data_IF_950329197087
#
_entry.id   IF_950329197087
#
_cell.length_a   1.000
_cell.length_b   1.000
_cell.length_c   1.000
_cell.angle_alpha   90.00
_cell.angle_beta   90.00
_cell.angle_gamma   90.00
#
_symmetry.space_group_name_H-M   'P 1'
#
loop_
_entity.id
_entity.type
_entity.pdbx_description
1 polymer ?
#
# COMPACT_ATOMS: atom_id res chain seq x y z
N UNK A 1 -21.45 13.73 7.95
CA UNK A 1 -20.71 13.04 9.11
C UNK A 1 -21.03 12.03 9.62
N UNK A 2 -20.68 10.44 9.20
CA UNK A 2 -21.37 9.78 9.88
C UNK A 2 -19.61 9.54 10.38
N UNK A 3 -20.15 9.22 11.88
CA UNK A 3 -18.74 9.29 13.02
C UNK A 3 -18.61 8.00 13.12
N UNK A 4 -19.33 7.43 12.22
CA UNK A 4 -19.11 5.43 12.54
C UNK A 4 -17.28 4.83 12.94
N UNK A 5 -16.73 4.36 13.66
CA UNK A 5 -15.69 3.74 13.99
C UNK A 5 -15.22 3.19 13.28
N UNK A 6 -16.08 2.09 12.21
CA UNK A 6 -15.61 1.36 11.14
C UNK A 6 -16.58 0.73 10.38
N UNK A 7 -15.83 1.11 8.92
CA UNK A 7 -16.74 0.90 7.76
C UNK A 7 -16.00 -0.69 7.02
N UNK A 8 -17.10 -1.03 6.29
CA UNK A 8 -16.91 -2.17 5.51
C UNK A 8 -17.55 -2.10 4.20
N UNK A 9 -16.82 -1.61 3.48
CA UNK A 9 -16.95 -1.54 1.55
C UNK A 9 -16.64 -3.32 1.22
N UNK A 10 -17.53 -3.41 -0.40
CA UNK A 10 -17.37 -4.18 -1.12
C UNK A 10 -17.76 -3.38 -2.39
N UNK A 11 -16.84 -2.87 -3.23
CA UNK A 11 -17.05 -2.39 -4.61
C UNK A 11 -16.43 -3.42 -5.80
N UNK A 12 -17.26 -2.93 -6.60
CA UNK A 12 -17.06 -3.42 -8.23
C UNK A 12 -17.52 -2.27 -9.22
N UNK A 13 -16.49 -1.88 -9.20
CA UNK A 13 -16.73 -0.61 -10.19
C UNK A 13 -15.69 -0.43 -11.78
N UNK A 14 -15.66 0.70 -12.96
CA UNK A 14 -14.69 0.77 -13.87
C UNK A 14 -13.33 2.04 -13.03
N UNK A 15 -14.01 2.65 -12.22
CA UNK A 15 -13.54 3.86 -11.09
C UNK A 15 -13.87 3.86 -9.71
N UNK A 16 -13.04 3.49 -8.37
CA UNK A 16 -12.82 3.98 -7.38
C UNK A 16 -12.65 5.45 -7.37
N UNK A 17 -12.77 6.20 -6.44
CA UNK A 17 -12.42 7.24 -5.62
C UNK A 17 -13.12 7.37 -4.33
N UNK A 18 -11.69 7.73 -3.29
CA UNK A 18 -13.00 7.90 -2.18
C UNK A 18 -11.42 8.94 -1.64
N UNK A 19 -12.58 9.34 -0.30
CA UNK A 19 -11.60 10.29 0.53
C UNK A 19 -12.32 9.78 1.85
N UNK A 20 -11.76 9.40 3.45
CA UNK A 20 -12.26 9.09 4.25
C UNK A 20 -11.38 9.22 5.38
N UNK A 21 -12.19 9.23 6.55
CA UNK A 21 -11.47 9.82 7.79
C UNK A 21 -12.02 8.83 9.10
N UNK A 22 -11.49 8.00 9.11
CA UNK A 22 -12.40 7.10 10.02
C UNK A 22 -11.16 6.28 11.26
N UNK A 23 -11.59 5.82 12.16
CA UNK A 23 -11.01 4.92 12.97
C UNK A 23 -10.37 3.67 12.51
N UNK A 24 -10.95 2.46 11.71
CA UNK A 24 -10.89 1.42 11.17
C UNK A 24 -11.42 1.45 9.53
N UNK A 25 -11.01 0.94 8.81
CA UNK A 25 -11.65 0.87 7.31
C UNK A 25 -11.36 -0.94 7.04
N UNK A 26 -12.46 -1.18 6.33
CA UNK A 26 -12.17 -2.23 5.60
C UNK A 26 -12.58 -2.36 3.78
N UNK A 27 -11.67 -3.03 3.21
CA UNK A 27 -12.43 -2.75 1.68
C UNK A 27 -12.10 -3.68 0.88
N UNK A 28 -12.41 -4.51 0.11
CA UNK A 28 -12.53 -5.37 -0.95
C UNK A 28 -12.69 -4.51 -2.42
N UNK A 29 -12.07 -4.18 -3.14
CA UNK A 29 -11.96 -3.51 -4.64
C UNK A 29 -11.73 -4.23 -5.38
N UNK A 30 -11.96 -4.02 -6.90
CA UNK A 30 -12.27 -4.90 -8.17
C UNK A 30 -12.12 -3.81 -9.35
N UNK A 31 -11.56 -2.85 -9.24
CA UNK A 31 -11.93 -1.88 -10.84
C UNK A 31 -10.71 -1.86 -11.36
N UNK A 32 -10.67 -0.97 -12.77
CA UNK A 32 -10.07 -0.42 -13.55
C UNK A 32 -9.02 0.26 -12.88
N UNK A 33 -8.95 0.91 -12.26
CA UNK A 33 -8.35 2.62 -11.46
C UNK A 33 -9.31 3.09 -10.35
N UNK A 34 -8.16 2.54 -9.32
CA UNK A 34 -8.38 3.26 -8.06
C UNK A 34 -7.69 4.13 -7.21
N UNK A 35 -8.16 5.29 -6.76
CA UNK A 35 -7.66 6.50 -6.08
C UNK A 35 -8.00 6.57 -4.50
N UNK A 36 -7.37 6.67 -3.56
CA UNK A 36 -7.42 6.34 -2.43
C UNK A 36 -6.95 7.62 -1.45
N UNK A 37 -7.81 8.73 -0.87
CA UNK A 37 -6.56 9.39 0.64
C UNK A 37 -7.80 8.94 1.43
N UNK A 38 -7.26 8.20 2.25
CA UNK A 38 -7.38 7.62 3.60
C UNK A 38 -6.41 8.19 5.00
N UNK A 39 -7.00 8.76 5.81
CA UNK A 39 -6.80 9.40 7.44
C UNK A 39 -7.24 8.64 8.46
N UNK A 40 -6.98 6.68 8.20
CA UNK A 40 -7.80 6.21 9.59
C UNK A 40 -6.47 5.74 10.19
N UNK A 41 -6.86 5.06 11.54
CA UNK A 41 -5.99 4.26 12.27
C UNK A 41 -5.55 3.29 11.83
N UNK A 42 -6.34 2.06 11.10
CA UNK A 42 -6.18 1.26 10.78
C UNK A 42 -6.70 0.52 9.47
N UNK A 43 -6.32 -0.03 8.58
CA UNK A 43 -7.08 -0.31 7.19
C UNK A 43 -6.06 -1.39 7.01
N UNK A 44 -7.17 -2.02 6.25
CA UNK A 44 -7.56 -3.21 5.75
C UNK A 44 -7.90 -3.76 4.32
N UNK A 45 -7.29 -3.62 3.12
CA UNK A 45 -7.74 -3.43 1.92
C UNK A 45 -7.13 -5.15 0.88
N UNK A 46 -8.42 -5.04 0.23
CA UNK A 46 -7.87 -6.26 -0.67
C UNK A 46 -8.26 -5.95 -2.19
N UNK A 47 -7.37 -5.30 -3.03
CA UNK A 47 -7.74 -4.37 -4.22
C UNK A 47 -7.10 -5.39 -5.03
N UNK A 48 -8.04 -5.02 -6.27
CA UNK A 48 -7.29 -6.03 -7.71
C UNK A 48 -8.27 -5.47 -9.01
N UNK A 49 -6.86 -3.91 -9.02
CA UNK A 49 -6.98 -3.12 -10.42
C UNK A 49 -6.04 -3.36 -11.45
N UNK A 50 -6.53 -2.16 -12.40
CA UNK A 50 -5.08 -2.24 -13.20
C UNK A 50 -3.97 -1.06 -12.69
N UNK A 51 -4.33 -0.39 -12.26
CA UNK A 51 -3.70 0.60 -11.70
C UNK A 51 -4.61 1.27 -10.26
N UNK A 52 -3.60 1.85 -9.63
CA UNK A 52 -3.88 2.05 -7.91
C UNK A 52 -2.54 3.02 -7.54
N UNK A 53 -3.53 4.08 -6.70
CA UNK A 53 -3.05 5.26 -6.36
C UNK A 53 -3.27 5.68 -4.74
N UNK A 54 -2.60 5.76 -4.09
CA UNK A 54 -2.91 5.35 -2.48
C UNK A 54 -2.11 6.76 -2.07
N UNK A 55 -2.61 7.55 -1.32
CA UNK A 55 -2.23 8.42 0.13
C UNK A 55 -2.77 7.58 1.19
N UNK A 56 -2.01 7.07 2.17
CA UNK A 56 -2.43 6.74 3.73
C UNK A 56 -1.66 6.95 4.68
N UNK A 57 -2.21 6.83 6.01
CA UNK A 57 -1.58 6.90 7.47
C UNK A 57 -2.09 6.15 8.44
N UNK A 58 -1.13 5.89 9.17
CA UNK A 58 -0.39 4.84 10.44
C UNK A 58 -0.75 3.44 10.18
N UNK A 59 -1.33 2.60 9.69
CA UNK A 59 -1.26 1.27 9.89
C UNK A 59 -2.26 0.74 9.45
N UNK A 60 -1.56 -0.24 8.36
CA UNK A 60 -2.29 -0.87 6.74
C UNK A 60 -1.63 -2.64 6.75
N UNK A 61 -2.79 -3.17 6.13
CA UNK A 61 -2.32 -4.80 5.88
C UNK A 61 -3.14 -5.00 4.76
N UNK A 62 -2.68 -4.64 3.52
CA UNK A 62 -2.51 -4.59 2.03
C UNK A 62 -2.36 -6.03 1.39
N UNK A 63 -3.45 -6.43 0.18
CA UNK A 63 -3.33 -7.57 -0.86
C UNK A 63 -3.56 -6.65 -1.67
N UNK A 64 -2.42 -6.59 -2.67
CA UNK A 64 -2.86 -6.09 -3.84
C UNK A 64 -2.43 -6.59 -5.47
N UNK A 65 -3.15 -6.67 -6.51
CA UNK A 65 -2.62 -7.14 -7.25
C UNK A 65 -3.53 -6.28 -8.35
N UNK A 66 -2.17 -5.34 -8.85
CA UNK A 66 -2.43 -4.65 -10.05
C UNK A 66 -1.33 -4.77 -11.37
N UNK A 67 -1.96 -4.26 -12.26
CA UNK A 67 -0.26 -3.83 -12.87
C UNK A 67 0.35 -2.59 -12.58
N UNK A 68 0.28 -1.77 -11.90
CA UNK A 68 1.02 -0.96 -11.59
C UNK A 68 -0.14 -0.06 -10.59
N UNK A 69 1.07 -0.21 -9.47
CA UNK A 69 0.88 0.19 -8.29
C UNK A 69 1.76 1.55 -7.74
N UNK A 70 1.48 2.66 -7.40
CA UNK A 70 1.81 3.76 -6.79
C UNK A 70 1.51 4.11 -5.62
N UNK A 71 2.17 4.93 -4.58
CA UNK A 71 2.13 4.82 -3.35
C UNK A 71 2.99 6.14 -2.42
N UNK A 72 2.37 6.93 -1.61
CA UNK A 72 3.19 7.55 -0.78
C UNK A 72 2.45 7.18 0.90
N UNK A 73 3.29 6.68 1.53
CA UNK A 73 2.59 6.13 2.77
C UNK A 73 3.61 6.63 3.84
N UNK A 74 3.03 7.17 4.85
CA UNK A 74 3.84 8.05 6.15
C UNK A 74 3.39 6.83 7.50
N UNK A 75 4.11 5.55 7.96
CA UNK A 75 3.16 4.46 8.98
C UNK A 75 4.14 4.44 10.39
N UNK A 76 3.04 3.72 11.72
CA UNK A 76 3.47 3.38 12.01
C UNK A 76 4.46 2.10 12.23
N UNK A 77 3.08 1.32 11.11
CA UNK A 77 3.84 0.02 10.68
C UNK A 77 2.92 -0.55 9.49
N UNK A 78 3.43 -1.22 8.30
CA UNK A 78 3.14 -1.44 7.49
C UNK A 78 3.10 -3.05 6.91
N UNK A 79 2.30 -3.81 6.37
CA UNK A 79 2.32 -5.09 6.00
C UNK A 79 1.72 -5.57 4.71
N UNK A 80 2.66 -5.05 3.36
CA UNK A 80 1.95 -5.63 2.73
C UNK A 80 2.37 -6.77 1.45
N UNK A 81 1.61 -7.36 0.57
CA UNK A 81 2.17 -8.43 -0.34
C UNK A 81 0.93 -7.82 -1.80
N UNK A 82 2.04 -7.35 -2.22
CA UNK A 82 1.96 -6.71 -3.73
C UNK A 82 2.13 -7.53 -4.75
N UNK A 83 1.80 -8.00 -5.62
CA UNK A 83 1.83 -8.69 -7.42
C UNK A 83 1.45 -7.80 -8.26
N UNK A 84 2.48 -6.97 -8.66
CA UNK A 84 2.20 -6.15 -9.87
C UNK A 84 3.59 -6.11 -10.92
N UNK A 85 3.60 -5.65 -12.15
CA UNK A 85 3.96 -5.34 -13.10
C UNK A 85 4.86 -4.40 -13.17
N UNK A 86 4.66 -3.67 -12.48
CA UNK A 86 5.43 -1.81 -11.72
C UNK A 86 4.87 -1.42 -10.77
N UNK A 87 5.82 -1.18 -10.00
CA UNK A 87 5.45 -0.37 -8.34
C UNK A 87 6.29 0.52 -8.30
N UNK A 88 5.69 1.99 -7.33
CA UNK A 88 6.39 3.46 -7.48
C UNK A 88 6.24 3.33 -6.10
N UNK A 89 6.98 3.64 -4.71
CA UNK A 89 6.57 3.47 -3.46
C UNK A 89 7.63 4.44 -2.95
N UNK A 90 6.80 5.74 -2.05
CA UNK A 90 7.56 6.00 -1.36
C UNK A 90 7.05 6.34 0.00
N UNK A 91 8.43 5.38 1.06
CA UNK A 91 7.45 5.00 2.56
C UNK A 91 7.97 5.58 3.48
N UNK A 92 7.64 5.77 4.52
CA UNK A 92 8.46 6.38 5.71
C UNK A 92 7.55 5.92 7.13
N UNK A 93 7.92 4.84 7.37
CA UNK A 93 7.59 3.73 8.56
C UNK A 93 8.59 3.71 9.52
N UNK A 94 8.03 3.34 10.72
CA UNK A 94 8.82 2.97 11.99
C UNK A 94 9.03 1.26 11.41
N UNK A 95 8.17 0.63 10.85
CA UNK A 95 8.39 -0.85 10.30
C UNK A 95 7.40 -1.25 9.56
N UNK A 96 8.01 -1.88 8.49
CA UNK A 96 7.86 -2.05 7.62
C UNK A 96 8.18 -3.64 7.21
N UNK A 97 6.95 -4.42 6.42
CA UNK A 97 7.14 -6.15 5.96
C UNK A 97 6.07 -6.09 4.81
N UNK A 98 7.00 -6.38 4.00
CA UNK A 98 6.50 -6.35 2.41
C UNK A 98 6.95 -7.94 1.76
N UNK A 99 6.23 -8.13 1.14
CA UNK A 99 6.26 -9.33 0.17
C UNK A 99 6.03 -8.78 -1.26
N UNK A 100 7.37 -8.40 -2.10
CA UNK A 100 7.09 -7.63 -3.46
C UNK A 100 7.30 -8.81 -4.65
N UNK A 101 6.47 -8.96 -5.50
CA UNK A 101 6.39 -9.80 -6.80
C UNK A 101 6.39 -9.04 -7.94
N UNK A 102 7.03 -8.48 -8.44
CA UNK A 102 7.25 -7.12 -9.48
C UNK A 102 8.15 -7.40 -10.83
N UNK A 103 8.14 -6.64 -11.79
CA UNK A 103 8.81 -7.01 -12.88
C UNK A 103 9.69 -5.65 -12.53
N UNK A 104 9.59 -4.71 -12.14
CA UNK A 104 10.24 -3.30 -11.87
C UNK A 104 9.71 -2.62 -10.48
N UNK A 105 10.71 -2.17 -10.07
CA UNK A 105 9.90 -1.77 -8.50
C UNK A 105 10.94 -0.44 -8.44
N UNK A 106 10.33 0.92 -8.22
CA UNK A 106 11.36 1.76 -7.94
C UNK A 106 10.29 2.59 -6.09
N UNK A 107 11.93 2.80 -5.71
CA UNK A 107 11.63 2.73 -3.80
C UNK A 107 12.62 3.79 -3.45
N UNK A 108 11.57 4.64 -2.64
CA UNK A 108 12.28 5.40 -1.43
C UNK A 108 11.84 4.96 -0.11
N UNK A 109 12.55 4.53 0.91
CA UNK A 109 11.81 3.80 1.70
C UNK A 109 13.37 4.47 2.95
N UNK A 110 12.48 5.15 4.13
CA UNK A 110 12.98 6.14 4.50
C UNK A 110 12.40 5.58 6.60
N UNK A 111 12.60 3.96 6.17
CA UNK A 111 11.92 3.34 7.96
C UNK A 111 13.13 2.45 8.93
N UNK A 112 12.44 2.31 9.80
CA UNK A 112 14.00 2.20 10.98
C UNK A 112 13.90 0.77 11.12
N UNK A 113 13.26 -0.27 10.77
CA UNK A 113 13.13 -1.47 10.65
C UNK A 113 12.68 -1.70 9.33
N UNK A 114 12.69 -2.90 8.30
CA UNK A 114 12.40 -3.59 7.29
C UNK A 114 12.85 -4.80 7.03
N UNK A 115 11.67 -5.84 6.49
CA UNK A 115 11.91 -6.82 6.55
C UNK A 115 10.97 -7.46 5.05
N UNK A 116 11.86 -7.38 3.66
CA UNK A 116 11.36 -7.18 2.84
C UNK A 116 11.49 -8.76 2.40
N UNK A 117 11.03 -9.02 1.30
CA UNK A 117 10.70 -10.32 0.31
C UNK A 117 11.01 -10.08 -1.26
N UNK A 118 12.00 -9.43 -2.05
CA UNK A 118 11.87 -8.88 -3.21
C UNK A 118 11.66 -10.04 -4.29
N UNK A 119 10.89 -10.22 -5.16
CA UNK A 119 11.16 -10.92 -6.64
C UNK A 119 11.10 -10.46 -7.65
N UNK A 120 11.79 -9.38 -7.75
CA UNK A 120 11.58 -8.24 -8.90
C UNK A 120 12.73 -8.58 -10.28
N UNK A 121 12.74 -8.44 -11.45
CA UNK A 121 13.70 -8.32 -12.04
C UNK A 121 14.35 -6.82 -12.35
N UNK A 122 13.83 -6.00 -11.95
CA UNK A 122 14.83 -4.57 -12.09
C UNK A 122 14.50 -3.60 -10.66
N UNK A 123 14.92 -3.56 -10.09
CA UNK A 123 15.12 -2.53 -8.84
C UNK A 123 15.81 -1.42 -8.96
N UNK A 124 15.53 0.01 -8.45
CA UNK A 124 15.67 1.01 -8.49
C UNK A 124 15.49 1.71 -7.28
N UNK A 125 16.09 1.72 -6.07
CA UNK A 125 15.51 2.40 -5.14
C UNK A 125 17.03 3.51 -4.15
N UNK A 126 16.34 4.07 -3.28
CA UNK A 126 17.02 4.47 -2.16
C UNK A 126 16.74 4.21 -0.98
N UNK A 127 17.29 3.42 -0.29
CA UNK A 127 17.03 3.17 0.65
C UNK A 127 18.04 3.44 1.91
N UNK A 128 17.58 4.65 2.72
CA UNK A 128 18.01 5.14 4.10
C UNK A 128 17.57 4.20 5.31
N UNK A 129 18.69 3.23 5.72
CA UNK A 129 18.15 2.54 6.92
C UNK A 129 19.47 2.62 7.73
N UNK A 130 19.19 2.21 9.15
CA UNK A 130 20.09 1.97 10.37
C UNK A 130 20.29 0.59 10.33
N UNK A 131 19.06 -0.57 9.56
CA UNK A 131 19.37 -1.76 10.10
C UNK A 131 18.54 -2.83 9.24
N UNK A 132 19.13 -3.24 7.50
CA UNK A 132 18.53 -3.79 6.55
C UNK A 132 18.56 -5.22 6.61
N UNK A 133 17.38 -6.49 6.35
CA UNK A 133 17.95 -8.06 5.87
C UNK A 133 16.67 -7.74 4.92
N UNK A 134 17.61 -8.13 3.55
CA UNK A 134 17.28 -8.61 2.48
C UNK A 134 17.11 -9.99 2.01
N UNK A 135 15.96 -10.76 1.92
CA UNK A 135 15.86 -11.81 1.66
C UNK A 135 15.98 -12.21 0.24
#
# INVERSE_FOLDING_TARGET
MLTDKTHYYIFTDKTHHVILTDKTYYDILTDKTHYDILTDKTLYNILNDKTHYDILDKTHYDILTDKTYYVILTDKTRYDILTDKTIYDILTDKTLYDILTDNTHYDIFTDKTHHVILTDKTLYGILTDKKTMTY
#
